data_IF_801147291882
#
_entry.id   IF_801147291882
#
_cell.length_a   1.000
_cell.length_b   1.000
_cell.length_c   1.000
_cell.angle_alpha   90.00
_cell.angle_beta   90.00
_cell.angle_gamma   90.00
#
_symmetry.space_group_name_H-M   'P 1'
#
loop_
_entity.id
_entity.type
_entity.pdbx_description
1 polymer ?
#
# COMPACT_ATOMS: atom_id res chain seq x y z
N UNK A 1 -27.89 -40.21 12.48
CA UNK A 1 -27.16 -38.43 11.70
C UNK A 1 -28.69 -37.83 12.09
N UNK A 2 -27.84 -36.98 12.85
CA UNK A 2 -28.07 -35.63 13.03
C UNK A 2 -27.93 -34.07 11.98
N UNK A 3 -28.01 -33.57 11.54
CA UNK A 3 -27.59 -32.74 11.14
C UNK A 3 -27.41 -31.34 11.51
N UNK A 4 -26.75 -30.87 12.47
CA UNK A 4 -26.72 -29.41 13.18
C UNK A 4 -26.30 -28.48 12.45
N UNK A 5 -27.04 -27.75 12.55
CA UNK A 5 -27.78 -26.04 11.62
C UNK A 5 -26.69 -25.40 12.56
N UNK A 6 -25.73 -25.05 12.10
CA UNK A 6 -25.14 -24.11 12.40
C UNK A 6 -25.53 -22.45 12.00
N UNK A 7 -26.38 -21.94 12.87
CA UNK A 7 -26.51 -20.45 12.96
C UNK A 7 -25.99 -19.49 12.30
N UNK A 8 -25.93 -18.82 10.98
CA UNK A 8 -25.20 -17.68 10.67
C UNK A 8 -25.82 -16.33 11.12
N UNK A 9 -24.73 -16.17 12.24
CA UNK A 9 -24.54 -14.98 13.17
C UNK A 9 -24.33 -13.92 11.99
N UNK A 10 -25.71 -13.07 11.73
CA UNK A 10 -25.92 -11.84 10.57
C UNK A 10 -24.90 -10.79 11.17
N UNK A 11 -23.32 -10.95 10.57
CA UNK A 11 -22.86 -9.32 10.72
C UNK A 11 -23.50 -8.50 9.95
N UNK A 12 -24.94 -7.62 9.88
CA UNK A 12 -25.14 -6.54 8.91
C UNK A 12 -26.34 -5.90 9.56
N UNK A 13 -26.11 -4.89 10.12
CA UNK A 13 -26.77 -3.23 9.95
C UNK A 13 -26.54 -2.82 8.38
N UNK A 14 -27.32 -3.09 7.49
CA UNK A 14 -27.73 -2.61 6.42
C UNK A 14 -27.84 -0.88 6.53
N UNK A 15 -27.14 -0.39 6.51
CA UNK A 15 -27.38 0.80 6.16
C UNK A 15 -27.39 1.07 4.88
N UNK A 16 -28.32 1.80 4.24
CA UNK A 16 -29.41 2.15 3.14
C UNK A 16 -28.03 2.61 2.01
N UNK A 17 -28.19 2.57 1.23
CA UNK A 17 -27.40 4.03 -0.12
C UNK A 17 -28.03 5.39 0.62
N UNK A 18 -27.07 5.91 0.64
CA UNK A 18 -26.95 7.37 1.09
C UNK A 18 -27.23 8.26 0.09
N UNK A 19 -28.19 9.33 0.14
CA UNK A 19 -28.68 9.96 -1.75
C UNK A 19 -27.29 10.66 -1.98
N UNK A 20 -27.43 10.30 -3.51
CA UNK A 20 -26.52 11.34 -4.27
C UNK A 20 -25.34 11.19 -4.15
N UNK A 21 -24.35 10.81 -4.81
CA UNK A 21 -22.96 10.59 -4.86
C UNK A 21 -22.27 12.16 -5.12
N UNK A 22 -21.89 13.14 -4.12
CA UNK A 22 -20.73 13.59 -3.94
C UNK A 22 -19.65 13.43 -3.52
N UNK A 23 -18.47 13.07 -3.60
CA UNK A 23 -17.50 13.23 -2.88
C UNK A 23 -17.48 14.65 -1.79
N UNK A 24 -16.91 13.67 -0.66
CA UNK A 24 -16.84 14.38 0.43
C UNK A 24 -15.82 15.19 0.36
N UNK A 25 -15.32 16.66 0.47
CA UNK A 25 -14.07 17.70 -0.40
C UNK A 25 -13.10 17.42 1.07
N UNK A 26 -12.11 17.34 0.54
CA UNK A 26 -10.70 17.22 1.31
C UNK A 26 -10.66 15.77 2.03
N UNK A 27 -10.91 14.55 1.22
CA UNK A 27 -11.07 12.93 1.08
C UNK A 27 -9.74 12.84 0.43
N UNK A 28 -8.72 12.17 1.04
CA UNK A 28 -7.34 11.31 0.14
C UNK A 28 -7.40 9.86 0.89
N UNK A 29 -7.39 9.14 0.21
CA UNK A 29 -6.95 7.58 0.03
C UNK A 29 -6.35 7.85 -0.85
N UNK A 30 -4.84 6.81 0.25
CA UNK A 30 -4.06 6.94 -0.11
C UNK A 30 -3.30 5.44 -0.19
N UNK A 31 -4.02 4.53 -0.57
CA UNK A 31 -3.89 2.71 -0.52
C UNK A 31 -5.01 2.75 -1.91
N UNK A 32 -4.46 3.04 -2.90
CA UNK A 32 -5.21 2.79 -4.52
C UNK A 32 -4.63 2.51 -5.10
N UNK A 33 -4.52 1.13 -6.22
CA UNK A 33 -4.30 0.42 -6.96
C UNK A 33 -4.59 0.61 -8.65
N UNK A 34 -3.91 0.93 -9.74
CA UNK A 34 -4.03 0.88 -11.03
C UNK A 34 -2.93 -0.28 -11.67
N UNK A 35 -3.94 -0.62 -12.81
CA UNK A 35 -2.86 -1.68 -13.72
C UNK A 35 -3.23 -1.74 -14.92
N UNK A 36 -2.81 -0.03 -15.91
CA UNK A 36 -3.48 0.62 -16.60
C UNK A 36 -3.28 -0.79 -18.26
N UNK A 37 -4.05 -0.45 -18.70
CA UNK A 37 -4.19 -2.06 -20.13
C UNK A 37 -3.01 -1.37 -21.01
N UNK A 38 -2.79 -0.33 -21.33
CA UNK A 38 -1.28 0.07 -22.18
C UNK A 38 -0.07 -1.01 -21.39
N UNK A 39 -0.26 -0.89 -20.33
CA UNK A 39 1.17 -1.44 -19.82
C UNK A 39 0.96 -3.32 -19.86
N UNK A 40 -0.24 -3.86 -19.41
CA UNK A 40 -0.34 -4.81 -19.81
C UNK A 40 -0.21 -5.50 -21.12
N UNK A 41 -0.64 -4.81 -22.41
CA UNK A 41 -0.32 -5.08 -23.92
C UNK A 41 0.73 -5.08 -23.96
N UNK A 42 1.92 -4.02 -23.71
CA UNK A 42 3.44 -4.13 -23.71
C UNK A 42 3.92 -5.58 -23.18
N UNK A 43 3.56 -5.43 -21.85
CA UNK A 43 3.92 -6.74 -21.00
C UNK A 43 3.50 -8.32 -22.36
N UNK A 44 2.36 -8.66 -22.52
CA UNK A 44 1.74 -9.63 -23.68
C UNK A 44 2.67 -9.43 -24.32
N UNK A 45 2.93 -8.22 -25.56
CA UNK A 45 3.76 -8.34 -26.66
C UNK A 45 4.71 -8.65 -26.44
N UNK A 46 5.51 -8.60 -25.25
CA UNK A 46 7.03 -9.78 -24.78
C UNK A 46 6.80 -11.52 -24.50
N UNK A 47 5.79 -11.51 -24.24
CA UNK A 47 5.10 -12.98 -23.78
C UNK A 47 5.15 -13.14 -22.43
N UNK A 48 4.90 -11.56 -21.36
CA UNK A 48 5.08 -11.47 -19.95
C UNK A 48 4.05 -11.20 -19.48
N UNK A 49 2.69 -11.40 -20.04
CA UNK A 49 1.56 -10.91 -19.68
C UNK A 49 0.43 -12.14 -20.61
N UNK A 50 -0.79 -12.42 -19.86
CA UNK A 50 -1.91 -12.96 -20.55
C UNK A 50 -3.04 -12.84 -20.27
N UNK A 51 -3.21 -11.97 -21.70
CA UNK A 51 -4.59 -10.90 -21.16
C UNK A 51 -6.15 -11.91 -21.77
N UNK A 52 -6.32 -12.86 -21.97
CA UNK A 52 -7.54 -13.68 -22.75
C UNK A 52 -8.33 -13.63 -21.35
N UNK A 53 -8.26 -13.30 -20.29
CA UNK A 53 -8.71 -13.09 -19.31
C UNK A 53 -9.38 -11.87 -18.53
N UNK A 54 -9.12 -10.98 -19.41
CA UNK A 54 -9.44 -9.36 -18.80
C UNK A 54 -10.92 -9.25 -19.30
N UNK A 55 -11.95 -9.68 -19.94
CA UNK A 55 -12.94 -9.87 -20.07
C UNK A 55 -13.97 -10.52 -18.94
N UNK A 56 -13.22 -11.40 -18.34
CA UNK A 56 -13.95 -11.83 -16.93
C UNK A 56 -12.95 -11.54 -15.54
N UNK A 57 -12.76 -10.13 -16.02
CA UNK A 57 -11.52 -9.28 -14.74
C UNK A 57 -10.25 -10.38 -14.23
N UNK A 58 -9.75 -10.98 -15.09
CA UNK A 58 -8.19 -11.63 -14.46
C UNK A 58 -7.49 -11.30 -15.60
N UNK A 59 -5.93 -11.54 -15.12
CA UNK A 59 -5.08 -11.14 -15.72
C UNK A 59 -3.82 -12.19 -15.50
N UNK A 60 -3.00 -12.76 -16.14
CA UNK A 60 -1.65 -13.54 -15.58
C UNK A 60 -0.62 -12.94 -15.74
N UNK A 61 0.31 -13.01 -15.25
CA UNK A 61 1.99 -12.11 -15.33
C UNK A 61 2.95 -13.14 -14.80
N UNK A 62 3.56 -13.29 -15.88
CA UNK A 62 4.95 -13.86 -15.56
C UNK A 62 5.43 -13.80 -14.32
N UNK A 63 6.25 -14.64 -13.27
CA UNK A 63 6.16 -15.06 -12.20
C UNK A 63 7.90 -13.85 -11.95
N UNK A 64 8.00 -13.64 -13.02
CA UNK A 64 9.70 -12.67 -12.46
C UNK A 64 9.08 -11.24 -12.03
N UNK A 65 7.53 -10.74 -13.02
CA UNK A 65 6.77 -9.41 -13.35
C UNK A 65 6.10 -9.31 -11.38
N UNK A 66 5.29 -10.91 -11.46
CA UNK A 66 4.45 -10.71 -10.23
C UNK A 66 4.58 -11.67 -9.12
N UNK A 67 5.64 -11.89 -9.11
CA UNK A 67 6.12 -12.68 -7.39
C UNK A 67 4.80 -14.11 -7.59
N UNK A 68 4.16 -14.14 -8.40
CA UNK A 68 3.18 -15.47 -8.28
C UNK A 68 3.58 -16.55 -8.48
N UNK A 69 2.83 -17.69 -8.97
CA UNK A 69 2.91 -18.95 -9.75
C UNK A 69 2.22 -18.23 -11.38
N UNK A 70 2.57 -18.78 -12.76
CA UNK A 70 1.97 -18.54 -13.85
C UNK A 70 1.26 -18.69 -14.49
N UNK A 71 0.42 -19.28 -13.78
CA UNK A 71 -1.00 -19.53 -13.91
C UNK A 71 -1.81 -18.79 -13.28
N UNK A 72 -1.82 -18.30 -12.21
CA UNK A 72 -1.96 -17.48 -10.60
C UNK A 72 -3.24 -16.48 -11.36
N UNK A 73 -4.49 -16.67 -11.32
CA UNK A 73 -5.10 -15.26 -11.88
C UNK A 73 -5.15 -14.12 -10.94
N UNK A 74 -4.42 -12.98 -11.29
CA UNK A 74 -5.04 -12.01 -10.47
C UNK A 74 -5.95 -11.41 -10.73
N UNK A 75 -6.69 -10.48 -9.68
CA UNK A 75 -7.72 -9.70 -10.16
C UNK A 75 -7.49 -8.29 -11.08
N UNK A 76 -8.29 -8.03 -11.26
CA UNK A 76 -8.00 -6.78 -12.75
C UNK A 76 -9.22 -6.54 -13.00
N UNK A 77 -9.85 -5.62 -11.60
CA UNK A 77 -10.72 -4.42 -11.78
C UNK A 77 -11.22 -3.62 -12.92
N UNK A 78 -12.44 -2.94 -14.03
CA UNK A 78 -12.18 -2.24 -14.99
C UNK A 78 -11.71 -0.87 -13.81
N UNK A 79 -11.38 -0.45 -13.60
CA UNK A 79 -11.40 0.93 -12.20
C UNK A 79 -9.84 1.09 -12.09
N UNK A 80 -9.18 -0.36 -12.43
CA UNK A 80 -7.89 -0.32 -12.68
C UNK A 80 -7.17 0.30 -14.06
N UNK A 81 -7.69 0.07 -15.15
CA UNK A 81 -7.56 0.97 -15.61
C UNK A 81 -8.69 1.77 -17.26
N UNK A 82 -9.42 2.19 -16.62
CA UNK A 82 -10.91 2.72 -16.80
C UNK A 82 -11.03 3.86 -15.85
N UNK A 83 -10.38 4.84 -16.31
CA UNK A 83 -10.56 6.59 -15.02
C UNK A 83 -11.97 6.76 -14.80
N UNK A 84 -13.03 6.86 -15.89
CA UNK A 84 -14.36 6.84 -15.59
C UNK A 84 -14.92 5.85 -14.98
N UNK A 85 -14.73 4.85 -14.84
CA UNK A 85 -15.27 3.81 -13.95
C UNK A 85 -14.64 4.09 -12.60
N UNK A 86 -13.12 4.56 -12.43
CA UNK A 86 -12.71 4.57 -10.91
C UNK A 86 -13.82 6.13 -10.01
N UNK A 87 -13.23 7.02 -10.64
CA UNK A 87 -14.36 8.11 -10.90
C UNK A 87 -15.50 7.98 -10.48
N UNK A 88 -16.16 7.03 -11.05
CA UNK A 88 -17.93 6.57 -10.60
C UNK A 88 -17.52 6.04 -8.87
N UNK A 89 -17.01 4.87 -9.35
CA UNK A 89 -16.48 4.02 -7.92
C UNK A 89 -15.81 5.08 -6.62
N UNK A 90 -15.21 5.78 -6.88
CA UNK A 90 -14.69 7.01 -5.44
C UNK A 90 -15.80 7.88 -5.36
N UNK A 91 -17.14 8.55 -6.55
CA UNK A 91 -17.81 9.23 -6.14
C UNK A 91 -19.20 8.68 -5.37
N UNK A 92 -19.28 7.12 -5.38
CA UNK A 92 -20.00 5.97 -5.01
C UNK A 92 -20.07 5.99 -3.26
N UNK A 93 -18.23 6.12 -2.73
CA UNK A 93 -17.75 5.38 -1.52
C UNK A 93 -17.35 7.08 -1.26
N UNK A 94 -17.95 7.97 -1.27
CA UNK A 94 -17.59 9.44 -1.22
C UNK A 94 -16.18 10.27 -1.03
N UNK A 95 -15.16 9.77 -1.65
CA UNK A 95 -13.69 9.87 -1.85
C UNK A 95 -13.22 10.64 -3.14
N UNK A 96 -12.70 11.89 -2.62
CA UNK A 96 -12.42 12.79 -3.09
C UNK A 96 -11.16 12.46 -4.21
N UNK A 97 -10.40 11.89 -3.67
CA UNK A 97 -8.76 11.77 -4.31
C UNK A 97 -8.51 10.48 -3.96
N UNK A 98 -7.89 9.87 -4.69
CA UNK A 98 -7.36 8.71 -4.67
C UNK A 98 -5.37 8.53 -4.90
N UNK A 99 -4.33 8.64 -4.16
CA UNK A 99 -2.94 8.25 -4.48
C UNK A 99 -2.86 6.87 -4.58
N UNK A 100 -2.86 6.92 -6.05
CA UNK A 100 -2.42 5.46 -7.00
C UNK A 100 -1.29 5.00 -7.22
N UNK A 101 -1.08 3.77 -7.00
CA UNK A 101 0.08 3.01 -7.03
C UNK A 101 0.22 2.10 -8.15
N UNK A 102 1.01 1.84 -8.67
CA UNK A 102 0.91 0.02 -9.63
C UNK A 102 0.59 -1.35 -7.85
N UNK A 103 -0.08 -2.23 -8.01
CA UNK A 103 -0.28 -2.97 -7.10
C UNK A 103 0.76 -4.08 -6.90
N UNK A 104 1.32 -4.67 -6.05
CA UNK A 104 2.35 -5.59 -5.70
C UNK A 104 2.76 -6.14 -6.69
N UNK A 105 1.94 -6.65 -7.24
CA UNK A 105 1.83 -8.04 -8.53
C UNK A 105 2.98 -6.63 -9.93
N UNK A 106 3.11 -5.68 -9.59
CA UNK A 106 4.36 -5.17 -10.93
C UNK A 106 5.26 -4.30 -10.52
N UNK A 107 5.72 -4.55 -8.78
CA UNK A 107 7.04 -4.02 -8.28
C UNK A 107 8.26 -5.24 -8.46
N UNK A 108 8.20 -5.86 -9.46
CA UNK A 108 9.03 -7.02 -9.84
C UNK A 108 9.87 -7.47 -9.01
N UNK A 109 9.29 -7.59 -7.44
CA UNK A 109 10.16 -8.28 -6.11
C UNK A 109 11.13 -9.56 -6.34
N UNK A 110 10.33 -10.25 -7.28
CA UNK A 110 11.51 -11.76 -7.63
C UNK A 110 12.19 -11.72 -8.65
N UNK A 111 12.51 -10.18 -9.13
CA UNK A 111 13.09 -10.25 -10.56
C UNK A 111 14.54 -10.99 -10.24
N UNK A 112 15.50 -11.38 -10.73
CA UNK A 112 16.63 -11.62 -10.71
C UNK A 112 17.84 -10.72 -11.34
N UNK A 113 16.88 -10.11 -12.74
CA UNK A 113 17.88 -9.45 -13.54
C UNK A 113 17.40 -8.21 -13.18
N UNK A 114 18.77 -6.72 -12.78
CA UNK A 114 18.32 -5.15 -13.04
C UNK A 114 17.64 -4.54 -13.94
N UNK A 115 18.18 -5.16 -15.09
CA UNK A 115 17.68 -3.98 -16.53
C UNK A 115 16.39 -4.86 -16.66
N UNK A 116 15.93 -5.74 -16.22
CA UNK A 116 14.07 -6.36 -16.40
C UNK A 116 13.89 -5.73 -15.82
N UNK A 117 13.95 -5.56 -14.21
CA UNK A 117 13.16 -4.83 -13.08
C UNK A 117 13.08 -3.53 -13.38
N UNK A 118 13.95 -2.73 -13.52
CA UNK A 118 14.18 -1.48 -13.97
C UNK A 118 13.03 -1.06 -15.23
N UNK A 119 13.15 -1.81 -16.37
CA UNK A 119 12.48 -1.81 -17.91
C UNK A 119 11.15 -2.22 -17.40
N UNK A 120 10.38 -3.01 -16.85
CA UNK A 120 9.13 -3.11 -16.48
C UNK A 120 8.53 -2.12 -15.27
N UNK A 121 9.35 -1.78 -14.10
CA UNK A 121 8.77 -0.91 -13.27
C UNK A 121 8.47 0.73 -13.81
N UNK A 122 9.91 1.21 -14.96
CA UNK A 122 9.69 2.04 -15.25
C UNK A 122 8.99 2.02 -16.07
N UNK A 123 8.35 1.16 -17.49
CA UNK A 123 7.51 1.60 -18.31
C UNK A 123 6.35 1.40 -17.21
N UNK A 124 5.87 0.71 -15.93
CA UNK A 124 4.52 0.67 -15.01
C UNK A 124 4.24 2.35 -14.85
N UNK A 125 5.58 2.95 -14.01
CA UNK A 125 5.31 4.64 -13.70
C UNK A 125 5.04 5.27 -15.24
N UNK A 126 5.48 4.95 -16.15
CA UNK A 126 5.28 6.26 -17.73
C UNK A 126 3.73 6.07 -17.30
N UNK A 127 3.10 4.80 -17.70
CA UNK A 127 1.74 4.56 -17.88
C UNK A 127 0.68 4.63 -16.69
N UNK A 128 1.48 4.71 -15.27
CA UNK A 128 0.57 5.19 -14.05
C UNK A 128 0.35 6.70 -14.28
N UNK A 129 1.91 7.54 -15.16
CA UNK A 129 1.50 9.12 -15.29
C UNK A 129 0.18 9.23 -16.04
N UNK A 130 0.59 8.72 -17.20
CA UNK A 130 -0.58 8.47 -18.36
C UNK A 130 -2.04 8.50 -17.38
N UNK A 131 -2.22 7.51 -16.87
CA UNK A 131 -3.69 7.10 -16.43
C UNK A 131 -3.99 8.42 -15.31
N UNK A 132 -3.15 8.91 -14.25
CA UNK A 132 -3.31 9.80 -13.30
C UNK A 132 -3.75 11.28 -14.15
N UNK A 133 -3.02 11.74 -15.19
CA UNK A 133 -3.29 12.72 -16.09
C UNK A 133 -4.74 12.78 -16.81
N UNK A 134 -5.65 11.61 -16.90
CA UNK A 134 -6.59 12.42 -17.12
C UNK A 134 -7.55 12.71 -16.33
N UNK A 135 -7.68 12.82 -15.19
CA UNK A 135 -7.76 13.42 -14.01
C UNK A 135 -7.35 14.04 -13.26
N UNK A 136 -6.12 14.79 -12.95
CA UNK A 136 -5.33 15.30 -12.17
C UNK A 136 -5.54 16.13 -10.89
N UNK A 137 -6.67 16.37 -11.15
CA UNK A 137 -7.70 16.58 -9.41
C UNK A 137 -7.87 15.91 -8.85
N UNK A 138 -8.16 14.98 -9.08
CA UNK A 138 -8.61 13.55 -8.35
C UNK A 138 -7.65 12.55 -8.02
N UNK A 139 -7.03 12.34 -8.92
CA UNK A 139 -5.67 11.21 -8.94
C UNK A 139 -4.49 11.35 -8.92
N UNK A 140 -3.73 11.52 -7.90
CA UNK A 140 -2.61 11.21 -7.88
C UNK A 140 -1.35 10.12 -8.04
N UNK A 141 -0.25 10.09 -8.31
CA UNK A 141 0.36 9.31 -8.09
C UNK A 141 1.56 9.40 -7.42
N UNK A 142 1.53 7.16 -6.93
CA UNK A 142 2.72 7.41 -6.36
C UNK A 142 3.67 6.18 -7.36
N UNK A 143 4.75 6.68 -7.46
CA UNK A 143 5.99 5.62 -7.80
C UNK A 143 6.49 4.34 -7.58
N UNK A 144 6.54 3.64 -8.52
CA UNK A 144 6.67 2.42 -7.79
C UNK A 144 8.83 2.72 -8.18
N UNK A 145 9.94 1.76 -7.89
CA UNK A 145 11.27 1.77 -7.90
C UNK A 145 11.45 0.10 -7.88
N UNK A 146 12.64 -0.01 -8.41
CA UNK A 146 13.01 -1.83 -8.56
C UNK A 146 13.98 -1.64 -7.58
N UNK A 147 13.08 -2.12 -6.19
CA UNK A 147 13.63 -2.35 -4.99
C UNK A 147 14.57 -3.46 -4.92
N UNK A 148 15.91 -3.29 -3.99
CA UNK A 148 16.82 -4.14 -4.44
C UNK A 148 17.82 -3.89 -4.88
N UNK A 149 18.02 -2.82 -5.93
CA UNK A 149 18.61 -2.49 -7.06
C UNK A 149 19.19 -1.45 -6.90
N UNK A 150 20.42 -1.02 -7.73
CA UNK A 150 21.04 0.13 -7.78
C UNK A 150 20.43 1.17 -8.31
N UNK A 151 19.47 1.08 -9.07
CA UNK A 151 18.81 2.05 -10.09
C UNK A 151 17.74 2.02 -9.42
N UNK A 152 17.19 1.71 -8.31
CA UNK A 152 15.87 2.18 -7.09
C UNK A 152 15.95 4.14 -6.59
N UNK A 153 17.13 4.32 -6.59
CA UNK A 153 17.46 5.87 -6.41
C UNK A 153 17.24 6.30 -7.47
N UNK A 154 17.55 5.99 -8.36
CA UNK A 154 17.60 6.93 -10.08
C UNK A 154 15.82 7.03 -10.54
N UNK A 155 15.10 5.55 -9.97
CA UNK A 155 14.31 5.51 -10.68
C UNK A 155 12.73 6.78 -10.00
N UNK A 156 13.65 6.53 -8.38
CA UNK A 156 12.82 7.51 -7.40
C UNK A 156 13.03 8.92 -8.16
N UNK A 157 14.27 9.26 -8.20
CA UNK A 157 14.34 10.74 -8.79
C UNK A 157 13.65 11.20 -9.94
N UNK A 158 13.32 10.21 -10.83
CA UNK A 158 12.52 10.40 -12.00
C UNK A 158 11.15 10.13 -11.88
N UNK A 159 10.66 9.52 -10.85
CA UNK A 159 9.27 9.37 -10.31
C UNK A 159 8.80 11.02 -9.78
N UNK A 160 9.95 11.66 -9.13
CA UNK A 160 9.40 12.74 -8.56
C UNK A 160 9.87 14.20 -9.00
N UNK A 161 10.72 14.25 -9.88
CA UNK A 161 11.39 15.15 -11.18
C UNK A 161 11.04 14.95 -12.19
N UNK A 162 10.52 14.24 -12.72
CA UNK A 162 10.42 14.30 -14.33
C UNK A 162 8.31 13.72 -14.82
N UNK A 163 8.17 12.61 -13.79
CA UNK A 163 7.23 12.13 -13.62
C UNK A 163 6.01 13.15 -12.72
N UNK A 164 6.52 14.07 -12.03
CA UNK A 164 5.53 14.92 -11.31
C UNK A 164 5.07 13.85 -10.22
N UNK A 165 5.37 12.98 -10.15
CA UNK A 165 4.68 12.10 -8.90
C UNK A 165 4.75 12.54 -7.37
N UNK A 166 3.89 12.50 -6.73
CA UNK A 166 3.62 12.79 -5.26
C UNK A 166 4.28 12.04 -4.09
N UNK A 167 4.89 10.79 -4.61
CA UNK A 167 5.57 9.93 -3.52
C UNK A 167 6.00 8.73 -4.28
N UNK A 168 6.23 7.99 -3.27
CA UNK A 168 6.79 6.34 -3.98
C UNK A 168 5.66 5.06 -3.34
N UNK A 169 5.38 4.16 -3.57
CA UNK A 169 5.35 3.03 -3.05
C UNK A 169 6.37 2.10 -3.55
N UNK A 170 6.36 1.28 -2.51
CA UNK A 170 7.34 0.26 -2.34
C UNK A 170 6.86 -1.21 -1.53
N UNK A 171 7.67 -2.16 -2.39
CA UNK A 171 7.59 -3.42 -1.44
C UNK A 171 7.87 -3.48 -0.43
N UNK A 172 7.60 -4.85 0.11
CA UNK A 172 8.46 -5.36 1.45
C UNK A 172 10.17 -6.00 1.49
N UNK A 173 10.12 -6.39 -0.27
CA UNK A 173 11.35 -6.96 -0.45
C UNK A 173 11.87 -6.88 -2.02
N UNK A 174 12.84 -7.16 -2.43
CA UNK A 174 13.36 -6.62 -3.73
C UNK A 174 14.06 -7.65 -4.05
N UNK A 175 14.49 -7.78 -5.82
CA UNK A 175 15.45 -8.78 -5.91
C UNK A 175 16.51 -10.05 -5.07
N UNK A 176 15.33 -10.93 -4.21
CA UNK A 176 15.85 -11.49 -2.91
C UNK A 176 16.62 -10.65 -1.95
N UNK A 177 16.41 -9.55 -1.55
CA UNK A 177 16.71 -8.78 -0.46
C UNK A 177 15.85 -8.15 0.61
N UNK A 178 16.27 -7.91 1.60
CA UNK A 178 14.85 -7.00 2.74
C UNK A 178 16.00 -5.39 2.72
N UNK A 179 14.52 -4.96 3.42
CA UNK A 179 14.70 -3.58 3.12
C UNK A 179 16.07 -2.73 3.94
N UNK A 180 16.52 -3.40 4.54
CA UNK A 180 17.60 -3.25 5.05
C UNK A 180 19.45 -3.31 4.57
N UNK A 181 19.09 -4.42 3.50
CA UNK A 181 19.83 -4.26 2.40
C UNK A 181 21.09 -2.75 2.22
N UNK A 182 22.16 -2.99 2.28
CA UNK A 182 23.12 -1.34 1.87
C UNK A 182 22.82 -1.07 0.27
N UNK A 183 22.29 -2.27 -0.16
CA UNK A 183 22.15 -1.63 -2.03
C UNK A 183 21.13 -0.38 -1.81
N UNK A 184 20.00 -0.46 -1.02
CA UNK A 184 19.08 0.46 -0.96
C UNK A 184 19.44 1.85 -0.28
N UNK A 185 20.49 1.52 0.18
CA UNK A 185 20.95 2.80 1.22
C UNK A 185 21.08 4.44 0.28
N UNK A 186 20.88 4.55 -0.69
CA UNK A 186 21.36 5.51 -1.52
C UNK A 186 19.73 6.09 -1.96
N UNK A 187 18.68 5.21 -1.75
CA UNK A 187 17.44 5.18 -1.88
C UNK A 187 16.62 5.88 -0.62
N UNK A 188 17.22 5.40 0.55
CA UNK A 188 16.56 5.94 1.54
C UNK A 188 17.41 7.24 1.95
N UNK A 189 18.61 7.61 1.79
CA UNK A 189 18.99 8.94 2.00
C UNK A 189 18.50 9.58 1.11
N UNK A 190 18.15 9.77 -0.40
CA UNK A 190 16.75 10.69 -1.07
C UNK A 190 15.77 10.98 -0.49
N UNK A 191 15.02 10.06 -0.22
CA UNK A 191 13.51 9.87 0.64
C UNK A 191 13.47 10.75 1.71
N UNK A 192 14.38 10.53 2.28
CA UNK A 192 14.61 10.76 3.71
C UNK A 192 15.14 12.45 3.71
N UNK A 193 15.51 12.80 2.73
CA UNK A 193 16.47 13.97 1.71
C UNK A 193 15.22 15.05 1.81
N UNK A 194 14.09 14.23 0.98
CA UNK A 194 13.27 15.01 0.32
C UNK A 194 12.24 15.06 0.89
N UNK A 195 12.11 14.46 1.62
CA UNK A 195 11.01 13.99 3.00
C UNK A 195 9.90 13.52 2.43
N UNK A 196 10.11 12.93 1.34
CA UNK A 196 8.98 11.95 0.34
C UNK A 196 7.85 11.06 1.24
N UNK A 197 6.81 11.60 0.53
CA UNK A 197 5.82 10.42 1.02
C UNK A 197 6.29 8.91 0.74
N UNK A 198 6.12 7.67 1.42
CA UNK A 198 6.21 6.79 1.45
C UNK A 198 5.28 5.94 1.66
N UNK A 199 4.99 4.88 0.47
CA UNK A 199 3.55 4.05 0.97
C UNK A 199 4.70 2.66 0.58
N UNK A 200 4.82 2.00 1.94
CA UNK A 200 4.73 0.44 1.77
C UNK A 200 3.68 -0.37 1.90
N UNK A 201 3.87 -1.42 0.95
CA UNK A 201 3.00 -2.57 0.56
C UNK A 201 3.74 -3.98 0.67
N UNK A 202 3.25 -5.04 1.81
CA UNK A 202 3.91 -6.09 1.23
C UNK A 202 3.41 -6.68 -0.39
N UNK A 203 5.05 -7.31 -0.32
CA UNK A 203 5.08 -7.37 -1.87
C UNK A 203 5.36 -8.97 -2.32
N UNK A 204 5.29 -9.59 -0.79
CA UNK A 204 5.32 -11.28 -1.06
C UNK A 204 4.76 -11.72 0.22
N UNK A 205 5.72 -12.94 0.96
CA UNK A 205 4.98 -13.77 2.12
C UNK A 205 6.03 -14.43 2.61
N UNK A 206 6.34 -14.47 4.25
CA UNK A 206 7.20 -15.63 4.53
C UNK A 206 6.53 -16.89 4.41
N UNK A 207 7.41 -18.17 4.09
CA UNK A 207 7.65 -19.10 3.70
C UNK A 207 5.64 -19.53 2.92
N UNK A 208 5.92 -18.98 1.80
CA UNK A 208 5.10 -19.41 0.92
C UNK A 208 4.14 -20.75 0.50
N UNK A 209 5.07 -21.83 1.12
CA UNK A 209 4.86 -23.47 0.85
C UNK A 209 3.32 -23.75 2.50
N UNK A 210 3.58 -22.55 2.90
CA UNK A 210 2.41 -22.83 4.40
C UNK A 210 1.21 -22.17 3.89
N UNK A 211 1.40 -21.02 3.17
CA UNK A 211 0.18 -20.12 2.86
C UNK A 211 -0.34 -20.44 1.41
N UNK A 212 -0.36 -21.92 0.61
CA UNK A 212 -1.19 -21.65 -0.97
C UNK A 212 -2.42 -21.93 -0.71
N UNK A 213 -2.97 -22.36 0.36
CA UNK A 213 -4.16 -22.64 0.52
C UNK A 213 -4.91 -21.32 0.59
N UNK A 214 -6.31 -21.44 1.10
CA UNK A 214 -7.46 -20.09 1.65
C UNK A 214 -6.78 -18.87 1.42
N UNK A 215 -6.27 -18.58 0.38
CA UNK A 215 -6.11 -17.56 0.45
C UNK A 215 -4.90 -16.71 1.59
N UNK A 216 -4.34 -17.29 1.98
CA UNK A 216 -3.52 -17.10 3.12
C UNK A 216 -2.54 -16.12 3.24
N UNK A 217 -2.08 -16.11 1.53
CA UNK A 217 -0.84 -15.01 1.78
C UNK A 217 -1.57 -13.71 1.79
N UNK A 218 -3.08 -13.17 1.42
CA UNK A 218 -3.40 -12.41 1.44
C UNK A 218 -3.67 -11.81 2.71
N UNK A 219 -4.22 -12.81 3.83
CA UNK A 219 -5.26 -13.02 4.68
C UNK A 219 -3.92 -13.40 5.87
N UNK A 220 -3.17 -13.79 5.76
CA UNK A 220 -2.15 -14.05 6.78
C UNK A 220 -0.61 -13.31 6.43
N UNK A 221 -0.42 -14.00 5.35
CA UNK A 221 1.05 -13.56 4.74
C UNK A 221 1.56 -11.73 4.67
N UNK A 222 0.74 -11.28 4.24
CA UNK A 222 1.02 -9.99 3.84
C UNK A 222 0.92 -9.08 5.30
N UNK A 223 -0.36 -9.10 6.13
CA UNK A 223 0.41 -8.64 7.15
C UNK A 223 1.61 -9.23 8.13
N UNK A 224 2.00 -10.14 8.05
CA UNK A 224 3.29 -10.72 8.45
C UNK A 224 4.40 -10.52 7.62
N UNK A 225 4.44 -10.15 6.69
CA UNK A 225 5.45 -9.43 5.85
C UNK A 225 5.90 -8.26 5.93
N UNK A 226 4.50 -7.39 6.28
CA UNK A 226 4.94 -6.01 6.69
C UNK A 226 5.48 -5.79 7.97
N UNK A 227 5.19 -6.47 8.80
CA UNK A 227 6.12 -6.55 10.31
C UNK A 227 7.22 -6.84 10.08
N UNK A 228 7.56 -8.01 9.51
CA UNK A 228 9.08 -8.30 9.46
C UNK A 228 9.53 -6.92 8.24
N UNK A 229 9.42 -7.08 7.53
CA UNK A 229 9.94 -5.65 6.38
C UNK A 229 10.45 -4.07 7.92
N UNK A 230 8.89 -3.67 8.32
CA UNK A 230 9.21 -2.56 9.09
C UNK A 230 10.43 -3.20 10.53
N UNK A 231 10.36 -4.28 10.81
CA UNK A 231 11.48 -5.23 12.25
C UNK A 231 13.03 -5.14 11.35
N UNK A 232 12.71 -5.13 10.50
CA UNK A 232 14.19 -5.39 9.29
C UNK A 232 14.72 -3.79 8.93
N UNK A 233 13.74 -2.88 8.80
CA UNK A 233 14.20 -0.98 8.83
C UNK A 233 15.06 -0.92 10.03
N UNK A 234 14.10 -0.84 11.28
CA UNK A 234 14.33 -0.66 12.67
C UNK A 234 16.01 -0.98 13.07
N UNK A 235 15.90 -3.22 13.48
CA UNK A 235 16.82 -3.26 13.58
C UNK A 235 18.19 -3.45 12.53
N UNK A 236 18.40 -3.03 11.11
CA UNK A 236 19.01 -2.73 10.45
C UNK A 236 19.37 -1.30 10.33
N UNK A 237 19.35 -0.73 11.22
CA UNK A 237 19.23 0.83 11.79
C UNK A 237 18.90 1.74 10.52
N UNK A 238 17.93 1.32 9.38
CA UNK A 238 17.65 2.34 8.55
C UNK A 238 16.75 3.97 8.73
N UNK A 239 15.88 3.14 9.61
CA UNK A 239 14.77 4.36 10.46
C UNK A 239 15.67 5.04 11.31
N UNK A 240 16.93 4.94 11.86
CA UNK A 240 17.88 5.68 12.38
C UNK A 240 18.60 6.43 11.63
N UNK A 241 19.12 6.18 10.62
CA UNK A 241 19.75 7.17 9.94
C UNK A 241 18.67 7.76 8.69
N UNK A 242 17.80 7.19 8.49
CA UNK A 242 16.98 7.67 7.39
C UNK A 242 15.46 8.29 8.02
N UNK A 243 15.17 9.25 8.61
CA UNK A 243 13.78 9.30 8.62
C UNK A 243 12.81 9.37 7.59
N UNK A 244 11.90 8.49 7.77
CA UNK A 244 11.13 8.59 6.14
C UNK A 244 9.54 8.60 6.96
N UNK A 245 9.20 9.77 5.75
CA UNK A 245 7.50 9.55 5.97
C UNK A 245 6.84 8.40 5.26
N UNK A 246 7.26 7.31 6.02
CA UNK A 246 6.56 5.90 5.68
C UNK A 246 4.84 5.67 6.10
N UNK A 247 4.31 5.22 5.02
CA UNK A 247 2.91 4.53 4.90
C UNK A 247 3.04 3.15 5.45
N UNK A 248 2.26 2.62 6.56
CA UNK A 248 2.31 0.99 6.16
C UNK A 248 0.69 0.74 5.78
N UNK A 249 0.69 -0.17 4.86
CA UNK A 249 -0.48 -0.96 4.45
C UNK A 249 -1.51 -1.67 5.40
N UNK A 250 -2.22 -1.78 5.07
CA UNK A 250 -3.41 -2.53 6.11
C UNK A 250 -2.61 -2.32 7.80
N UNK A 251 -3.31 -0.98 7.66
CA UNK A 251 -2.65 -0.90 9.74
C UNK A 251 -1.44 -1.29 10.09
N UNK A 252 -0.70 -1.19 9.02
CA UNK A 252 0.66 -2.22 9.73
C UNK A 252 0.73 -3.26 9.97
N UNK A 253 0.12 -4.01 9.65
CA UNK A 253 -0.41 -5.64 9.48
C UNK A 253 -0.06 -6.24 11.01
N UNK A 254 0.54 -7.39 11.39
CA UNK A 254 0.92 -7.66 12.48
C UNK A 254 1.52 -6.57 13.68
N UNK A 255 2.67 -5.46 13.01
CA UNK A 255 3.51 -4.55 13.67
C UNK A 255 2.94 -4.11 14.81
N UNK A 256 1.55 -3.39 15.20
CA UNK A 256 0.96 -3.03 16.48
C UNK A 256 0.80 -3.79 17.47
N UNK A 257 0.82 -5.50 17.27
CA UNK A 257 0.53 -6.29 18.10
C UNK A 257 2.03 -7.01 18.51
N UNK A 258 3.00 -6.32 17.55
CA UNK A 258 4.37 -6.80 18.19
C UNK A 258 5.34 -6.13 18.92
N UNK A 259 4.47 -4.88 18.69
CA UNK A 259 5.81 -3.88 19.37
C UNK A 259 6.67 -3.60 20.83
N UNK A 260 5.61 -4.53 21.95
CA UNK A 260 6.15 -3.96 23.27
C UNK A 260 7.16 -5.15 23.22
N UNK A 261 6.62 -6.94 22.13
CA UNK A 261 7.67 -7.68 21.93
C UNK A 261 9.26 -7.62 21.46
N UNK A 262 9.15 -6.63 20.23
CA UNK A 262 10.36 -5.44 19.99
C UNK A 262 11.01 -5.22 20.91
N UNK A 263 10.42 -4.14 21.62
CA UNK A 263 11.01 -3.46 22.52
C UNK A 263 12.09 -4.19 23.62
N UNK A 264 11.05 -5.01 23.66
CA UNK A 264 11.55 -6.65 25.03
C UNK A 264 12.74 -7.43 24.72
N UNK A 265 12.41 -7.32 23.22
CA UNK A 265 13.78 -8.26 22.08
C UNK A 265 15.22 -7.10 22.39
N UNK A 266 14.57 -6.11 22.10
CA UNK A 266 15.84 -4.55 21.73
C UNK A 266 16.53 -4.73 23.06
N UNK A 267 15.42 -4.66 24.63
CA UNK A 267 16.14 -4.29 25.73
C UNK A 267 16.92 -5.77 26.06
N UNK A 268 16.72 -7.08 26.01
CA UNK A 268 17.18 -8.18 26.67
C UNK A 268 18.02 -9.15 25.64
N UNK A 269 17.92 -8.89 24.47
CA UNK A 269 19.04 -9.69 23.46
C UNK A 269 19.83 -8.66 22.87
N UNK A 270 21.25 -8.87 23.05
CA UNK A 270 22.21 -8.16 22.63
C UNK A 270 22.73 -7.84 21.04
N UNK A 271 22.46 -8.56 20.59
CA UNK A 271 22.02 -9.07 19.32
C UNK A 271 20.80 -8.33 18.50
N UNK A 272 19.67 -7.92 19.20
CA UNK A 272 18.77 -7.04 19.40
C UNK A 272 19.09 -6.10 19.52
N UNK A 273 19.98 -5.48 20.29
CA UNK A 273 20.34 -3.79 20.73
C UNK A 273 20.99 -3.17 19.58
N UNK A 274 20.07 -3.00 18.80
CA UNK A 274 21.21 -2.64 17.09
C UNK A 274 20.88 -0.79 17.21
N UNK A 275 20.11 -0.44 17.91
CA UNK A 275 19.90 1.06 17.68
C UNK A 275 19.93 1.59 18.98
N UNK A 276 20.06 2.96 18.81
CA UNK A 276 20.23 4.24 20.25
C UNK A 276 18.87 4.01 21.23
N UNK A 277 17.62 3.79 20.42
CA UNK A 277 16.21 4.17 21.13
C UNK A 277 15.03 2.53 20.77
N UNK A 278 14.17 2.33 21.98
CA UNK A 278 13.92 1.05 21.61
C UNK A 278 12.72 1.53 20.25
N UNK A 279 12.99 -0.07 19.38
CA UNK A 279 11.63 -0.17 18.23
C UNK A 279 10.50 0.68 18.44
N UNK A 280 10.15 0.89 19.29
CA UNK A 280 8.64 1.96 19.49
C UNK A 280 8.72 3.01 19.06
N UNK A 281 9.74 3.52 19.94
CA UNK A 281 10.39 4.85 19.22
C UNK A 281 10.50 5.35 18.05
N UNK A 282 10.47 4.07 17.11
CA UNK A 282 10.66 4.44 15.61
C UNK A 282 9.34 4.24 15.06
N UNK A 283 8.59 3.09 15.14
CA UNK A 283 6.85 2.81 14.85
C UNK A 283 5.74 3.84 15.39
N UNK A 284 5.85 4.36 16.20
CA UNK A 284 5.12 5.69 16.72
C UNK A 284 5.50 6.99 15.93
N UNK A 285 6.58 7.03 14.88
CA UNK A 285 6.58 8.26 14.07
C UNK A 285 6.19 7.37 12.59
N UNK A 286 5.68 6.64 12.25
CA UNK A 286 5.30 5.88 11.14
C UNK A 286 3.64 5.91 11.08
N UNK A 287 3.40 6.20 9.54
CA UNK A 287 1.90 6.32 9.12
C UNK A 287 1.38 4.86 9.01
N UNK A 288 0.38 4.87 9.46
CA UNK A 288 -0.82 3.87 8.89
C UNK A 288 -2.08 3.85 8.66
N UNK A 289 -2.20 3.40 7.41
CA UNK A 289 -3.69 3.17 6.62
C UNK A 289 -4.73 2.25 7.46
N UNK A 290 -6.15 2.83 7.19
CA UNK A 290 -7.46 2.67 7.72
C UNK A 290 -7.96 0.75 7.35
N UNK A 291 -6.95 0.46 6.52
CA UNK A 291 -7.78 -0.70 5.89
C UNK A 291 -7.24 -1.86 6.85
N UNK A 292 -7.38 -1.84 8.05
CA UNK A 292 -7.64 -2.94 9.04
C UNK A 292 -8.84 -3.74 9.42
N UNK A 293 -9.96 -3.34 8.78
CA UNK A 293 -11.03 -4.43 8.76
C UNK A 293 -11.74 -4.52 10.07
N UNK A 294 -11.20 -3.95 10.50
CA UNK A 294 -11.81 -4.17 12.24
C UNK A 294 -11.92 -2.72 13.32
N UNK A 295 -13.14 -2.43 13.41
CA UNK A 295 -13.25 -0.95 14.21
C UNK A 295 -13.19 -0.98 15.26
N UNK A 296 -12.46 -2.24 15.89
CA UNK A 296 -11.94 -2.37 17.51
C UNK A 296 -10.48 -1.98 17.48
N UNK A 297 -10.18 -2.69 16.35
CA UNK A 297 -8.29 -2.68 16.11
C UNK A 297 -7.62 -1.41 15.40
N UNK A 298 -8.88 -0.82 14.67
CA UNK A 298 -8.55 0.59 14.04
C UNK A 298 -8.39 1.57 15.12
N UNK A 299 -9.87 2.02 16.46
CA UNK A 299 -9.76 2.24 17.45
C UNK A 299 -8.68 2.43 18.24
N UNK A 300 -8.33 0.93 18.09
CA UNK A 300 -6.58 0.28 19.37
C UNK A 300 -5.62 1.38 18.54
N UNK A 301 -5.47 1.04 16.99
CA UNK A 301 -4.44 1.77 16.14
C UNK A 301 -4.49 3.40 16.66
N UNK A 302 -5.36 4.03 16.43
CA UNK A 302 -5.23 5.22 16.61
C UNK A 302 -4.98 6.02 18.03
N UNK A 303 -5.49 5.29 19.16
CA UNK A 303 -5.07 5.45 20.22
C UNK A 303 -3.46 5.22 20.82
N UNK A 304 -3.42 4.19 20.13
CA UNK A 304 -1.53 3.90 20.15
C UNK A 304 -0.84 4.45 19.55
N UNK A 305 -1.01 5.04 18.36
CA UNK A 305 0.05 5.76 17.49
C UNK A 305 -0.65 7.47 17.31
N UNK A 306 -1.71 7.93 17.57
CA UNK A 306 -2.05 9.31 17.92
C UNK A 306 -3.09 9.26 16.18
N UNK A 307 -3.76 10.58 15.86
CA UNK A 307 -5.12 10.45 14.62
C UNK A 307 -3.91 11.16 13.60
N UNK A 308 -2.95 11.78 14.00
CA UNK A 308 -2.31 12.55 13.21
C UNK A 308 -1.43 11.15 12.65
N UNK A 309 -1.29 9.76 12.73
CA UNK A 309 -0.32 8.99 12.31
C UNK A 309 -1.12 8.40 10.89
N UNK A 310 -2.71 8.33 11.29
CA UNK A 310 -3.23 7.15 10.42
C UNK A 310 -3.99 8.29 9.21
N UNK A 311 -4.25 7.80 8.16
CA UNK A 311 -4.53 8.24 6.96
C UNK A 311 -5.63 6.95 6.46
N UNK A 312 -6.45 7.71 5.14
CA UNK A 312 -7.17 6.94 4.83
C UNK A 312 -6.60 5.98 4.10
N UNK A 313 -7.12 4.56 3.93
CA UNK A 313 -6.34 3.90 2.68
C UNK A 313 -7.55 2.73 2.80
N UNK A 314 -8.11 2.52 1.48
CA UNK A 314 -9.28 1.36 1.14
C UNK A 314 -8.66 0.08 0.63
N UNK A 315 -7.26 0.02 -0.21
CA UNK A 315 -6.74 -1.02 -1.05
C UNK A 315 -7.83 -1.49 -2.52
N UNK A 316 -8.59 -0.21 -2.75
CA UNK A 316 -9.17 -0.33 -4.12
C UNK A 316 -8.64 -0.63 -4.72
N UNK A 317 -9.25 -1.35 -5.88
CA UNK A 317 -10.25 -1.86 -5.71
C UNK A 317 -10.34 -3.48 -5.48
N UNK A 318 -9.25 -3.87 -4.67
CA UNK A 318 -9.82 -5.47 -4.73
C UNK A 318 -10.62 -5.86 -3.73
N UNK A 319 -11.38 -7.10 -3.77
CA UNK A 319 -11.85 -7.73 -2.99
C UNK A 319 -12.09 -7.17 -1.96
N UNK A 320 -10.93 -7.45 -0.64
CA UNK A 320 -10.65 -7.26 0.77
C UNK A 320 -11.00 -5.87 0.73
N UNK A 321 -10.71 -5.01 -0.03
CA UNK A 321 -10.95 -3.45 0.09
C UNK A 321 -12.21 -3.19 0.49
N UNK A 322 -11.93 -2.10 2.01
CA UNK A 322 -12.92 -1.01 2.55
C UNK A 322 -13.95 -0.34 1.36
N UNK A 323 -15.37 -1.01 1.36
CA UNK A 323 -16.04 -0.22 0.15
C UNK A 323 -17.13 1.05 1.17
N UNK A 324 -16.87 1.39 2.48
CA UNK A 324 -17.66 2.22 3.72
C UNK A 324 -16.58 2.81 4.15
N UNK A 325 -15.20 3.70 3.33
CA UNK A 325 -14.19 4.05 4.43
C UNK A 325 -14.67 5.18 4.89
N UNK A 326 -15.39 5.71 4.65
CA UNK A 326 -16.21 6.95 5.55
C UNK A 326 -16.84 6.46 6.56
N UNK A 327 -17.59 5.17 6.85
CA UNK A 327 -18.18 5.05 7.86
C UNK A 327 -17.31 4.52 8.31
N UNK A 328 -16.31 3.83 8.07
CA UNK A 328 -15.26 3.14 8.87
C UNK A 328 -14.69 4.23 9.88
N UNK A 329 -14.14 5.27 9.66
CA UNK A 329 -13.76 5.95 9.81
C UNK A 329 -14.55 6.88 11.39
N UNK A 330 -15.61 7.20 11.15
CA UNK A 330 -17.25 7.72 11.14
C UNK A 330 -17.57 6.87 13.05
N UNK A 331 -17.26 5.89 12.64
CA UNK A 331 -17.85 4.92 13.79
C UNK A 331 -16.34 4.68 14.59
N UNK A 332 -15.34 5.45 14.52
CA UNK A 332 -14.16 5.36 15.93
C UNK A 332 -14.82 6.37 16.62
N UNK A 333 -16.04 7.63 16.39
CA UNK A 333 -16.52 8.38 17.59
C UNK A 333 -15.81 9.40 17.81
N UNK A 334 -14.56 9.82 16.84
CA UNK A 334 -13.46 10.85 17.34
C UNK A 334 -14.84 12.58 17.06
N UNK A 335 -13.50 13.70 17.48
CA UNK A 335 -14.33 14.73 17.13
C UNK A 335 -13.93 14.77 15.66
N UNK A 336 -14.44 16.36 15.34
CA UNK A 336 -14.30 16.46 13.99
C UNK A 336 -12.82 17.08 13.14
N UNK A 337 -12.03 17.44 14.05
CA UNK A 337 -11.12 18.10 13.67
C UNK A 337 -10.29 16.39 13.62
N UNK A 338 -9.68 15.95 14.53
CA UNK A 338 -9.70 14.15 14.23
C UNK A 338 -9.90 13.35 12.88
N UNK A 339 -11.46 13.66 12.77
CA UNK A 339 -12.14 13.21 11.68
C UNK A 339 -11.01 13.79 10.54
N UNK A 340 -11.13 14.72 10.57
CA UNK A 340 -10.75 15.24 9.13
C UNK A 340 -9.22 14.48 8.68
N UNK A 341 -8.88 15.39 9.74
CA UNK A 341 -7.16 14.74 9.74
C UNK A 341 -6.93 13.10 8.97
N UNK A 342 -7.46 12.13 9.65
CA UNK A 342 -7.54 10.98 9.42
C UNK A 342 -8.19 10.88 7.79
N UNK A 343 -9.48 11.30 7.32
CA UNK A 343 -9.91 11.29 6.20
C UNK A 343 -9.37 12.11 5.08
N UNK A 344 -8.31 13.01 5.32
CA UNK A 344 -7.42 13.58 4.39
C UNK A 344 -6.52 14.58 4.64
N UNK A 345 -6.76 15.34 5.80
CA UNK A 345 -5.71 16.49 6.38
C UNK A 345 -4.10 16.15 5.85
N UNK A 346 -4.36 14.51 7.45
CA UNK A 346 -2.71 14.40 7.38
C UNK A 346 -2.28 13.84 5.94
N UNK A 347 -2.52 13.47 5.26
CA UNK A 347 -2.55 12.59 3.72
C UNK A 347 -2.31 14.30 2.66
N UNK A 348 -3.40 15.23 2.64
CA UNK A 348 -3.00 16.50 2.10
C UNK A 348 -1.41 17.09 2.43
N UNK A 349 -1.31 16.79 4.13
CA UNK A 349 0.46 17.19 4.43
C UNK A 349 1.56 17.35 3.78
N UNK A 350 1.13 15.09 3.95
CA UNK A 350 2.26 14.38 3.58
C UNK A 350 2.62 14.58 2.14
N UNK A 351 1.42 14.51 0.94
CA UNK A 351 1.53 14.76 -0.53
C UNK A 351 2.09 15.87 -0.73
N UNK A 352 1.89 17.18 -0.27
CA UNK A 352 2.42 18.06 -0.40
C UNK A 352 1.08 18.66 -1.53
N UNK A 353 -0.30 18.35 -1.10
CA UNK A 353 -1.40 18.88 -1.72
C UNK A 353 -1.71 20.33 -0.96
N UNK A 354 -1.47 21.12 -2.53
CA UNK A 354 -2.64 22.39 -2.02
C UNK A 354 -3.95 22.21 -1.05
N UNK A 355 -4.16 22.59 -0.15
CA UNK A 355 -5.55 23.29 0.40
C UNK A 355 -6.17 23.48 -0.77
N UNK A 356 -7.67 23.12 -1.24
CA UNK A 356 -7.88 24.03 -2.34
C UNK A 356 -9.19 24.91 -1.40
N UNK A 357 -9.00 26.06 -0.95
CA UNK A 357 -9.24 26.82 -0.36
C UNK A 357 -10.72 27.30 -1.39
N UNK A 358 -12.06 26.63 -1.01
CA UNK A 358 -13.51 26.81 -1.91
C UNK A 358 -14.16 27.68 -1.09
#
# INVERSE_FOLDING_TARGET
MRASTVGRMAINGSVGPSAEGTALPGTVDVHSHAMPLPLLERLAERGLADLAGVPDGIVRLDPRVSGVGPLAPLPLARSQYDVAVRLSEMDEVGVERHAVSLPPFLFCSTADDEAFATGIVGAGNDELAVYVADDPARLIALGSVPLGWRGAADEARRCLDELGMAGVAIGSRGAGRDLDDPVNDELWALLSERETFVFLHPSGVPDPHRQADFWLPQLVGYPMETALAVARLVFGRVLERHPLNLCLAHGGGCLPALRGRLDMGWDRKEVAHTTTVPPSAFTDRLYYDTAVFSNVLLRRLVEDVGTDHVLLGTDHPFELGDRAPLDTVRALGLDADATRAILGGNAESLLGLSVSRR
#
